data_IF_553876193097
#
_entry.id   IF_553876193097
#
_cell.length_a   1.000
_cell.length_b   1.000
_cell.length_c   1.000
_cell.angle_alpha   90.00
_cell.angle_beta   90.00
_cell.angle_gamma   90.00
#
_symmetry.space_group_name_H-M   'P 1'
#
loop_
_entity.id
_entity.type
_entity.pdbx_description
1 polymer ?
#
# COMPACT_ATOMS: atom_id res chain seq x y z
N UNK A 1 -34.02 17.96 -2.92
CA UNK A 1 -33.06 17.81 -2.03
C UNK A 1 -32.67 16.81 -1.64
N UNK A 2 -33.91 15.82 -1.18
CA UNK A 2 -32.98 14.51 0.00
C UNK A 2 -32.05 13.55 -1.46
N UNK A 3 -31.96 13.43 -2.27
CA UNK A 3 -31.64 12.55 -3.36
C UNK A 3 -30.12 13.40 -3.83
N UNK A 4 -30.20 14.54 -3.89
CA UNK A 4 -28.75 15.70 -3.84
C UNK A 4 -27.76 15.86 -2.61
N UNK A 5 -28.66 15.34 -1.43
CA UNK A 5 -27.66 15.46 0.23
C UNK A 5 -27.29 13.98 -0.17
N UNK A 6 -28.27 13.00 -0.51
CA UNK A 6 -27.57 11.35 -0.73
C UNK A 6 -26.09 11.55 -1.85
N UNK A 7 -26.63 11.73 -3.02
CA UNK A 7 -24.91 11.75 -3.47
C UNK A 7 -23.93 12.55 -3.39
N UNK A 8 -24.38 13.44 -2.61
CA UNK A 8 -22.97 14.72 -1.79
C UNK A 8 -22.67 13.72 -0.83
N UNK A 9 -22.83 13.19 -0.03
CA UNK A 9 -22.63 12.27 1.30
C UNK A 9 -22.18 10.56 0.37
N UNK A 10 -22.32 9.98 -0.66
CA UNK A 10 -21.49 9.26 -1.29
C UNK A 10 -20.48 9.55 -1.79
N UNK A 11 -20.54 11.12 -2.67
CA UNK A 11 -18.72 11.85 -2.87
C UNK A 11 -18.07 11.85 -1.89
N UNK A 12 -18.38 12.62 -0.58
CA UNK A 12 -17.26 12.43 0.16
C UNK A 12 -17.23 11.60 0.69
N UNK A 13 -17.78 10.39 0.94
CA UNK A 13 -17.27 8.60 1.61
C UNK A 13 -16.34 8.09 0.42
N UNK A 14 -16.12 8.78 -0.71
CA UNK A 14 -15.07 7.40 -2.18
C UNK A 14 -14.15 9.19 -1.92
N UNK A 15 -14.17 10.33 -1.05
CA UNK A 15 -13.07 11.16 -1.25
C UNK A 15 -12.05 10.88 -0.36
N UNK A 16 -12.07 9.82 0.38
CA UNK A 16 -11.33 9.13 1.73
C UNK A 16 -9.37 8.82 1.09
N UNK A 17 -8.73 9.64 0.74
CA UNK A 17 -7.91 9.57 0.45
C UNK A 17 -6.91 8.51 1.54
N UNK A 18 -7.16 7.30 0.57
CA UNK A 18 -6.54 5.87 1.43
C UNK A 18 -5.34 5.25 0.32
N UNK A 19 -4.26 4.36 1.30
CA UNK A 19 -3.61 3.78 0.77
C UNK A 19 -4.38 2.25 -0.19
N UNK A 20 -4.01 2.08 -1.34
CA UNK A 20 -4.09 0.93 -1.83
C UNK A 20 -4.72 -0.03 -1.50
N UNK A 21 -5.81 -1.01 -1.78
CA UNK A 21 -5.88 -2.16 -1.01
C UNK A 21 -5.54 -3.31 -1.67
N UNK A 22 -5.33 -3.39 -3.05
CA UNK A 22 -4.52 -4.34 -4.01
C UNK A 22 -3.97 -5.79 -3.28
N UNK A 23 -2.88 -5.26 -2.53
CA UNK A 23 -1.95 -6.01 -1.98
C UNK A 23 -1.83 -6.49 -0.79
N UNK A 24 -3.28 -5.91 0.16
CA UNK A 24 -3.72 -6.53 1.48
C UNK A 24 -3.92 -7.83 1.67
N UNK A 25 -3.41 -9.04 1.21
CA UNK A 25 -4.11 -9.94 1.35
C UNK A 25 -2.37 -11.05 1.34
N UNK A 26 -1.10 -10.23 0.82
CA UNK A 26 -0.16 -10.81 1.22
C UNK A 26 0.19 -11.17 2.38
N UNK A 27 0.72 -12.45 2.20
CA UNK A 27 1.46 -13.39 3.79
C UNK A 27 2.64 -12.63 4.13
N UNK A 28 2.41 -11.66 4.85
CA UNK A 28 3.91 -10.51 5.64
C UNK A 28 4.45 -11.82 6.82
N UNK A 29 3.64 -12.59 6.95
CA UNK A 29 4.32 -13.49 8.03
C UNK A 29 5.32 -14.59 7.20
N UNK A 30 5.18 -14.86 6.18
CA UNK A 30 6.35 -15.71 5.43
C UNK A 30 7.11 -14.74 4.61
N UNK A 31 6.74 -14.02 4.48
CA UNK A 31 7.91 -12.79 3.92
C UNK A 31 8.88 -12.34 4.78
N UNK A 32 8.50 -12.33 6.03
CA UNK A 32 9.48 -12.01 7.05
C UNK A 32 10.34 -12.95 7.49
N UNK A 33 9.78 -14.29 7.81
CA UNK A 33 10.51 -15.51 8.43
C UNK A 33 11.14 -16.06 7.09
N UNK A 34 11.19 -15.54 6.00
CA UNK A 34 11.91 -15.91 4.97
C UNK A 34 13.12 -15.03 4.33
N UNK A 35 14.10 -15.58 4.78
CA UNK A 35 15.72 -14.66 4.73
C UNK A 35 15.81 -14.42 3.26
N UNK A 36 15.32 -15.17 2.16
CA UNK A 36 14.94 -14.60 0.54
C UNK A 36 14.27 -14.36 0.56
N UNK A 37 13.00 -13.94 0.30
CA UNK A 37 11.94 -12.97 0.32
C UNK A 37 12.41 -11.98 1.29
N UNK A 38 12.39 -11.92 2.33
CA UNK A 38 12.83 -10.43 3.09
C UNK A 38 14.06 -9.65 2.40
N UNK A 39 15.36 -10.68 2.06
CA UNK A 39 15.85 -9.66 1.52
C UNK A 39 15.81 -9.12 0.13
N UNK A 40 14.89 -9.97 -0.93
CA UNK A 40 14.01 -8.91 -1.88
C UNK A 40 13.97 -7.91 -1.63
N UNK A 41 12.81 -8.01 -0.69
CA UNK A 41 11.83 -6.69 -0.18
C UNK A 41 12.66 -5.55 0.30
N UNK A 42 13.62 -5.69 0.90
CA UNK A 42 14.89 -5.08 1.28
C UNK A 42 15.68 -4.35 0.60
N UNK A 43 16.24 -5.04 -0.30
CA UNK A 43 17.04 -4.40 -1.19
C UNK A 43 16.07 -4.00 -2.39
N UNK A 44 15.04 -4.13 -3.02
CA UNK A 44 14.09 -3.32 -3.13
C UNK A 44 14.13 -1.98 -2.68
N UNK A 45 13.88 -1.70 -1.80
CA UNK A 45 13.47 -0.58 -0.53
C UNK A 45 14.92 0.00 -0.47
N UNK A 46 15.65 -0.64 -0.95
CA UNK A 46 17.24 0.36 -0.84
C UNK A 46 17.85 0.45 -1.43
N UNK A 47 16.77 0.54 -3.07
CA UNK A 47 17.38 0.54 -4.92
C UNK A 47 18.41 -0.32 -4.85
N UNK A 48 18.87 -1.13 -4.74
CA UNK A 48 20.11 -2.72 -4.54
C UNK A 48 19.51 -3.58 -5.17
N UNK A 49 18.32 -3.56 -6.08
CA UNK A 49 17.99 -4.87 -6.45
C UNK A 49 16.14 -4.61 -7.22
N UNK A 50 16.35 -5.99 -7.65
CA UNK A 50 15.04 -5.71 -8.36
C UNK A 50 13.60 -5.54 -7.91
N UNK A 51 12.15 -4.74 -7.84
CA UNK A 51 11.30 -4.67 -7.09
C UNK A 51 10.12 -5.62 -8.23
N UNK A 52 9.63 -6.26 -7.09
CA UNK A 52 8.26 -6.86 -7.47
C UNK A 52 7.15 -5.31 -7.56
N UNK A 53 5.63 -6.05 -8.44
CA UNK A 53 5.09 -4.92 -8.45
C UNK A 53 4.46 -4.65 -6.92
N UNK A 54 4.27 -5.40 -5.75
CA UNK A 54 3.90 -4.82 -5.08
C UNK A 54 4.99 -4.39 -3.74
N UNK A 55 6.06 -4.93 -3.85
CA UNK A 55 7.49 -4.20 -3.15
C UNK A 55 7.69 -2.93 -3.81
N UNK A 56 7.25 -2.34 -5.51
CA UNK A 56 7.02 -1.24 -5.56
C UNK A 56 6.37 -0.23 -4.95
N UNK A 57 5.34 -0.85 -4.56
CA UNK A 57 4.12 0.44 -4.17
C UNK A 57 4.12 0.49 -3.01
N UNK A 58 5.13 -0.87 -2.28
CA UNK A 58 5.47 -0.75 -0.27
C UNK A 58 6.34 0.97 -0.26
N UNK A 59 7.16 0.73 -1.55
CA UNK A 59 8.81 1.74 -1.44
C UNK A 59 7.86 2.63 -1.86
N UNK A 60 6.55 3.32 -2.96
CA UNK A 60 6.00 4.56 -2.81
C UNK A 60 5.72 4.92 -1.71
N UNK A 61 4.80 4.29 -1.29
CA UNK A 61 3.95 5.32 -0.19
C UNK A 61 4.89 4.81 1.38
N UNK A 62 5.61 3.64 1.52
CA UNK A 62 6.43 3.83 2.66
C UNK A 62 6.89 5.04 3.42
N UNK A 63 7.90 5.83 2.55
CA UNK A 63 7.67 6.84 3.06
C UNK A 63 6.93 8.23 3.97
N UNK A 64 5.91 8.17 3.55
CA UNK A 64 4.77 8.98 3.70
C UNK A 64 4.13 8.25 5.22
N UNK A 65 3.95 7.23 5.28
CA UNK A 65 3.76 6.13 6.40
C UNK A 65 4.40 6.16 7.48
N UNK A 66 5.84 6.33 6.87
CA UNK A 66 6.82 6.74 8.30
C UNK A 66 6.99 7.92 8.75
N UNK A 67 6.29 8.58 8.49
CA UNK A 67 6.42 10.09 8.68
C UNK A 67 5.39 11.04 9.29
N UNK A 68 4.75 9.74 9.58
CA UNK A 68 3.70 10.13 10.52
C UNK A 68 3.79 10.00 11.91
#
# INVERSE_FOLDING_TARGET
>A
MKVVILFALIAMAIAQDSYPTKYDNIDVDEILNSDRLFKNYFNCLMEAGPCTPEGNELKKYLPDAIAT
#
